data_IF_971243784314
#
_entry.id   IF_971243784314
#
_cell.length_a   1.000
_cell.length_b   1.000
_cell.length_c   1.000
_cell.angle_alpha   90.00
_cell.angle_beta   90.00
_cell.angle_gamma   90.00
#
_symmetry.space_group_name_H-M   'P 1'
#
loop_
_entity.id
_entity.type
_entity.pdbx_description
1 polymer ?
#
# COMPACT_ATOMS: atom_id res chain seq x y z
N UNK A 1 -9.53 10.30 -39.37
CA UNK A 1 -9.45 10.91 -38.13
C UNK A 1 -9.58 10.72 -36.75
N UNK A 2 -9.21 9.76 -36.14
CA UNK A 2 -9.51 9.31 -34.26
C UNK A 2 -9.22 10.11 -33.26
N UNK A 3 -10.61 10.67 -33.41
CA UNK A 3 -11.13 11.40 -32.26
C UNK A 3 -10.85 10.85 -30.89
N UNK A 4 -9.81 11.07 -29.81
CA UNK A 4 -9.91 10.18 -28.89
C UNK A 4 -10.94 10.61 -28.14
N UNK A 5 -12.59 9.57 -27.95
CA UNK A 5 -13.79 10.32 -27.07
C UNK A 5 -13.05 10.31 -25.80
N UNK A 6 -12.84 11.48 -25.05
CA UNK A 6 -13.02 12.33 -24.07
C UNK A 6 -14.05 11.67 -23.28
N UNK A 7 -15.01 11.73 -23.43
CA UNK A 7 -16.10 10.63 -23.00
C UNK A 7 -16.20 9.95 -22.42
N UNK A 8 -15.40 8.48 -22.68
CA UNK A 8 -15.62 7.32 -22.57
C UNK A 8 -14.29 7.47 -21.81
N UNK A 9 -12.81 7.89 -22.21
CA UNK A 9 -11.88 7.88 -21.48
C UNK A 9 -12.40 8.31 -19.92
N UNK A 10 -12.77 9.58 -19.42
CA UNK A 10 -12.91 10.13 -18.52
C UNK A 10 -14.46 9.65 -17.79
N UNK A 11 -15.22 8.93 -18.26
CA UNK A 11 -15.95 7.73 -17.76
C UNK A 11 -15.43 6.68 -16.90
N UNK A 12 -14.41 6.10 -18.03
CA UNK A 12 -14.10 4.65 -16.40
C UNK A 12 -13.08 5.52 -15.74
N UNK A 13 -12.49 6.04 -15.56
CA UNK A 13 -11.48 7.12 -14.89
C UNK A 13 -12.55 7.68 -13.80
N UNK A 14 -13.67 8.18 -13.83
CA UNK A 14 -14.47 8.19 -12.95
C UNK A 14 -14.62 7.02 -12.10
N UNK A 15 -15.27 5.47 -12.71
CA UNK A 15 -15.48 4.49 -11.94
C UNK A 15 -14.08 3.88 -11.33
N UNK A 16 -13.19 4.61 -11.42
CA UNK A 16 -11.89 4.05 -10.78
C UNK A 16 -11.29 5.14 -9.62
N UNK A 17 -11.95 6.27 -9.63
CA UNK A 17 -11.62 7.01 -8.95
C UNK A 17 -12.60 6.91 -7.73
N UNK A 18 -14.04 6.49 -8.38
CA UNK A 18 -15.44 6.55 -6.86
C UNK A 18 -15.05 5.72 -6.01
N UNK A 19 -14.36 4.65 -6.19
CA UNK A 19 -14.26 3.40 -5.10
C UNK A 19 -13.25 3.52 -4.33
N UNK A 20 -12.23 4.79 -4.78
CA UNK A 20 -11.72 5.25 -3.54
C UNK A 20 -12.38 6.46 -2.80
N UNK A 21 -13.24 7.08 -3.30
CA UNK A 21 -13.89 8.16 -2.68
C UNK A 21 -15.26 7.98 -1.82
N UNK A 22 -15.70 7.25 -2.32
CA UNK A 22 -17.22 6.34 -1.54
C UNK A 22 -17.35 5.98 -0.57
N UNK A 23 -18.11 6.74 0.33
CA UNK A 23 -18.27 5.97 2.07
C UNK A 23 -17.14 6.17 2.82
N UNK A 24 -16.40 7.26 2.83
CA UNK A 24 -15.50 7.47 2.98
C UNK A 24 -15.08 9.30 3.47
N UNK A 25 -14.42 9.84 4.54
CA UNK A 25 -13.52 10.79 4.47
C UNK A 25 -12.80 10.97 4.25
N UNK A 26 -13.46 11.83 2.42
CA UNK A 26 -12.31 11.90 1.38
C UNK A 26 -12.04 13.52 0.77
N UNK A 27 -10.60 13.29 0.38
CA UNK A 27 -10.24 14.64 -0.10
C UNK A 27 -9.94 14.69 -1.38
N UNK A 28 -10.40 15.07 -2.74
CA UNK A 28 -10.27 15.42 -4.32
C UNK A 28 -9.77 16.55 -4.86
N UNK A 29 -8.27 16.36 -4.91
CA UNK A 29 -7.41 17.10 -5.63
C UNK A 29 -7.02 17.38 -6.88
N UNK A 30 -7.80 17.96 -7.49
CA UNK A 30 -8.04 18.64 -9.49
C UNK A 30 -6.97 19.76 -9.46
N UNK A 31 -6.43 19.52 -10.91
CA UNK A 31 -6.20 20.77 -11.74
C UNK A 31 -7.33 21.67 -11.83
N UNK A 32 -7.78 22.81 -11.69
CA UNK A 32 -8.87 23.63 -11.96
C UNK A 32 -9.06 23.08 -13.68
N UNK A 33 -8.35 23.10 -14.69
CA UNK A 33 -8.97 23.02 -16.07
C UNK A 33 -9.02 21.41 -15.78
N UNK A 34 -9.17 20.66 -15.12
CA UNK A 34 -9.47 18.83 -15.23
C UNK A 34 -10.84 18.79 -15.65
N UNK A 35 -11.31 18.07 -16.81
CA UNK A 35 -12.42 17.40 -16.83
C UNK A 35 -12.88 16.88 -15.90
N UNK A 36 -11.94 16.10 -15.22
CA UNK A 36 -13.03 15.27 -13.71
C UNK A 36 -13.47 16.10 -12.88
N UNK A 37 -13.55 17.43 -13.00
CA UNK A 37 -14.11 18.51 -12.23
C UNK A 37 -15.58 17.42 -12.24
N UNK A 38 -16.17 17.34 -13.34
CA UNK A 38 -18.26 16.66 -13.37
C UNK A 38 -17.78 15.32 -11.48
N UNK A 39 -17.36 14.83 -11.34
CA UNK A 39 -17.37 13.82 -10.60
C UNK A 39 -17.66 13.75 -9.50
N UNK A 40 -19.14 13.27 -9.52
CA UNK A 40 -20.05 14.02 -8.19
C UNK A 40 -19.99 13.02 -7.27
N UNK A 41 -19.11 13.62 -6.08
CA UNK A 41 -18.90 12.40 -5.41
C UNK A 41 -19.67 13.03 -4.20
N UNK A 42 -19.62 12.76 -3.01
CA UNK A 42 -19.56 13.44 -1.44
C UNK A 42 -18.66 13.60 -0.84
N UNK A 43 -17.09 13.45 -1.27
CA UNK A 43 -16.06 14.18 -1.10
C UNK A 43 -15.66 15.55 -1.31
N UNK A 44 -14.80 16.07 -0.41
CA UNK A 44 -14.19 17.34 -0.53
C UNK A 44 -13.19 17.68 -1.97
N UNK A 45 -13.47 18.70 -2.57
CA UNK A 45 -13.01 18.78 -3.75
C UNK A 45 -11.84 20.56 -3.37
N UNK A 46 -10.91 20.51 -3.75
CA UNK A 46 -10.00 21.13 -4.08
C UNK A 46 -9.59 21.44 -5.21
N UNK A 47 -9.56 22.43 -6.18
CA UNK A 47 -9.12 22.77 -7.41
C UNK A 47 -8.12 23.79 -7.29
N UNK A 48 -6.96 23.66 -7.58
CA UNK A 48 -5.29 24.40 -7.61
C UNK A 48 -5.66 24.33 -9.32
N UNK A 49 -5.00 25.89 -9.40
CA UNK A 49 -4.46 26.63 -10.77
C UNK A 49 -2.65 25.93 -11.14
N UNK A 50 -2.50 25.21 -11.46
CA UNK A 50 -1.12 24.26 -11.42
C UNK A 50 -0.32 25.46 -12.69
N UNK A 51 -1.06 26.79 -12.92
CA UNK A 51 -0.32 27.62 -14.12
C UNK A 51 0.16 28.50 -13.01
N UNK A 52 0.09 28.89 -11.72
CA UNK A 52 0.27 29.61 -10.70
C UNK A 52 1.50 28.33 -10.12
N UNK A 53 2.77 28.52 -10.07
CA UNK A 53 3.83 27.87 -9.36
C UNK A 53 3.93 27.43 -8.17
N UNK A 54 3.07 28.35 -7.37
CA UNK A 54 2.92 28.84 -5.70
C UNK A 54 1.82 28.27 -5.91
N UNK A 55 0.56 27.71 -6.11
CA UNK A 55 -0.39 28.01 -5.70
C UNK A 55 -0.77 26.35 -5.11
N UNK A 56 -0.59 26.43 -3.95
CA UNK A 56 -0.05 24.98 -2.92
C UNK A 56 -2.19 24.78 -2.12
N UNK A 57 -2.33 23.44 -1.72
CA UNK A 57 -3.55 23.47 -1.05
C UNK A 57 -3.39 24.44 0.25
N UNK A 58 -4.40 25.23 0.16
CA UNK A 58 -4.43 25.40 1.84
C UNK A 58 -5.73 24.51 2.19
N UNK A 59 -4.88 23.59 3.56
CA UNK A 59 -6.10 22.56 4.16
C UNK A 59 -5.91 23.19 5.57
N UNK A 60 -7.24 22.74 6.12
CA UNK A 60 -7.44 22.96 7.45
C UNK A 60 -6.45 21.87 8.29
N UNK A 61 -5.65 22.43 9.27
CA UNK A 61 -4.79 21.80 10.02
C UNK A 61 -5.55 20.66 10.96
N UNK A 62 -6.23 21.30 11.62
CA UNK A 62 -7.37 20.40 12.44
C UNK A 62 -8.34 18.89 11.77
N UNK A 63 -8.06 19.46 9.99
CA UNK A 63 -9.12 18.05 9.40
C UNK A 63 -8.13 17.18 8.69
N UNK A 64 -8.48 15.73 9.50
CA UNK A 64 -7.81 14.56 8.56
C UNK A 64 -8.75 13.88 7.61
N UNK A 65 -8.08 13.44 6.49
CA UNK A 65 -8.74 12.27 5.46
C UNK A 65 -8.34 10.75 5.89
N UNK A 66 -9.53 10.37 5.63
CA UNK A 66 -9.31 9.04 5.19
C UNK A 66 -8.39 8.77 3.76
N UNK A 67 -8.87 9.30 2.97
CA UNK A 67 -8.41 8.63 1.40
C UNK A 67 -8.52 10.70 1.17
N UNK A 68 -6.98 10.58 0.33
CA UNK A 68 -6.71 11.66 -0.46
C UNK A 68 -6.63 11.52 -1.59
N UNK A 69 -6.78 11.97 -2.70
CA UNK A 69 -6.83 11.61 -4.29
C UNK A 69 -6.54 12.78 -4.97
N UNK A 70 -4.83 12.42 -5.85
CA UNK A 70 -4.58 13.48 -6.80
C UNK A 70 -5.25 13.32 -7.94
N UNK A 71 -5.48 13.75 -8.81
CA UNK A 71 -5.85 13.40 -10.55
C UNK A 71 -4.98 14.65 -11.15
N UNK A 72 -4.45 14.35 -12.32
CA UNK A 72 -3.89 14.76 -13.24
C UNK A 72 -3.12 16.31 -12.32
N UNK A 73 -2.71 15.60 -11.36
CA UNK A 73 -1.89 17.06 -10.59
C UNK A 73 -0.27 17.16 -10.64
N UNK A 74 0.51 16.03 -10.16
CA UNK A 74 1.12 15.70 -9.76
C UNK A 74 2.42 16.25 -11.19
N UNK A 75 1.89 15.65 -12.21
CA UNK A 75 2.54 16.13 -13.45
C UNK A 75 3.07 17.66 -14.38
N UNK A 76 1.77 18.41 -13.26
CA UNK A 76 1.69 19.74 -13.66
C UNK A 76 2.52 20.58 -13.04
N UNK A 77 2.14 20.00 -11.58
CA UNK A 77 3.16 20.98 -10.17
C UNK A 77 4.53 21.25 -10.37
N UNK A 78 4.91 22.45 -10.36
CA UNK A 78 6.89 22.25 -10.34
C UNK A 78 7.81 21.70 -8.97
N UNK A 79 6.46 21.95 -8.11
CA UNK A 79 7.18 21.65 -6.47
C UNK A 79 6.64 20.69 -6.11
N UNK A 80 7.04 19.47 -6.53
CA UNK A 80 5.76 17.69 -6.33
C UNK A 80 6.05 17.40 -4.38
N UNK A 81 7.27 17.96 -4.08
CA UNK A 81 7.69 17.43 -2.93
C UNK A 81 7.09 18.45 -1.51
N UNK A 82 6.92 19.66 -1.72
CA UNK A 82 6.24 20.96 -1.11
C UNK A 82 4.51 20.26 -1.18
N UNK A 83 4.05 20.02 -2.16
CA UNK A 83 2.78 20.03 -2.86
C UNK A 83 2.59 18.47 -1.55
N UNK A 84 3.40 17.34 -1.51
CA UNK A 84 3.21 16.09 -1.30
C UNK A 84 3.38 16.08 0.21
N UNK A 85 3.86 16.67 0.69
CA UNK A 85 4.38 17.21 2.12
C UNK A 85 3.03 17.67 3.02
N UNK A 86 2.54 18.55 2.42
CA UNK A 86 1.15 19.50 2.84
C UNK A 86 -0.26 18.29 3.46
N UNK A 87 0.15 17.88 1.80
CA UNK A 87 -1.16 16.40 1.35
C UNK A 87 -0.96 15.50 2.56
N UNK A 88 0.28 15.09 2.61
CA UNK A 88 0.85 14.01 4.15
C UNK A 88 0.49 14.84 5.17
N UNK A 89 0.50 15.75 5.46
CA UNK A 89 0.02 16.10 6.96
C UNK A 89 -1.45 16.03 7.03
N UNK A 90 -2.03 16.30 6.46
CA UNK A 90 -3.76 16.07 6.22
C UNK A 90 -4.03 14.60 6.22
N UNK A 91 -3.31 13.38 6.06
CA UNK A 91 -3.94 11.71 6.36
C UNK A 91 -3.74 12.04 7.57
N UNK A 92 -5.17 10.54 8.29
CA UNK A 92 -5.29 9.69 9.40
C UNK A 92 -4.15 8.89 9.18
N UNK A 93 -4.09 8.16 10.38
CA UNK A 93 -2.49 7.25 10.61
C UNK A 93 -2.96 6.29 9.55
N UNK A 94 -4.32 5.57 9.43
CA UNK A 94 -4.31 4.83 8.71
C UNK A 94 -4.66 4.84 7.07
N UNK A 95 -4.53 6.41 6.60
CA UNK A 95 -4.90 7.31 5.73
C UNK A 95 -4.40 6.58 4.02
N UNK A 96 -4.67 6.65 3.23
CA UNK A 96 -4.33 6.48 1.85
C UNK A 96 -4.42 7.79 0.86
N UNK A 97 -2.78 7.93 0.52
CA UNK A 97 -2.86 8.86 -0.60
C UNK A 97 -3.31 8.69 -1.74
N UNK A 98 -3.76 8.43 -2.58
CA UNK A 98 -3.92 8.17 -4.31
C UNK A 98 -3.78 9.21 -5.04
N UNK A 99 -2.40 8.54 -6.15
CA UNK A 99 -2.26 9.45 -7.01
C UNK A 99 -2.69 8.81 -8.22
N UNK A 100 -3.16 9.97 -9.21
CA UNK A 100 -3.52 9.20 -10.60
C UNK A 100 -2.78 10.41 -11.55
N UNK A 101 -2.34 9.46 -12.55
CA UNK A 101 -1.18 10.60 -13.72
C UNK A 101 -1.01 9.82 -14.95
N UNK A 102 -0.78 10.12 -16.03
CA UNK A 102 -0.43 9.71 -16.83
C UNK A 102 0.66 8.89 -16.92
N UNK A 103 0.51 7.65 -17.80
CA UNK A 103 1.68 6.24 -17.96
C UNK A 103 3.12 7.12 -18.49
N UNK A 104 3.78 7.47 -17.90
CA UNK A 104 5.40 7.65 -18.49
C UNK A 104 6.04 7.12 -19.38
N UNK A 105 5.30 5.45 -19.77
CA UNK A 105 5.65 4.85 -20.63
C UNK A 105 5.17 5.24 -22.57
N UNK A 106 3.69 6.42 -22.05
CA UNK A 106 3.96 6.75 -23.27
C UNK A 106 4.24 8.11 -23.49
N UNK A 107 5.17 9.03 -22.70
CA UNK A 107 5.63 10.03 -23.08
C UNK A 107 6.13 10.66 -24.33
N UNK A 108 6.87 9.52 -24.97
CA UNK A 108 7.42 9.67 -26.60
C UNK A 108 5.97 9.75 -27.37
N UNK A 109 5.25 8.75 -27.41
CA UNK A 109 4.45 8.93 -27.79
C UNK A 109 3.05 10.13 -27.80
N UNK A 110 3.18 10.60 -26.51
CA UNK A 110 2.25 11.73 -26.75
C UNK A 110 3.05 13.29 -26.78
N UNK A 111 4.58 13.35 -27.26
CA UNK A 111 5.72 14.29 -27.32
C UNK A 111 5.59 14.04 -28.75
N UNK A 112 5.23 13.16 -29.58
CA UNK A 112 4.86 12.81 -31.29
C UNK A 112 3.80 13.70 -32.07
N UNK A 113 2.65 13.09 -30.65
CA UNK A 113 1.09 13.93 -31.25
C UNK A 113 1.36 15.36 -30.77
N UNK A 114 2.69 16.07 -29.79
CA UNK A 114 2.46 17.55 -29.71
C UNK A 114 3.49 18.21 -30.78
N UNK A 115 3.90 17.17 -31.62
CA UNK A 115 5.29 17.47 -32.42
C UNK A 115 4.19 17.69 -34.04
N UNK A 116 3.65 16.85 -34.16
CA UNK A 116 2.09 16.77 -35.22
C UNK A 116 1.00 18.04 -34.97
N UNK A 117 1.27 18.72 -34.01
CA UNK A 117 0.17 19.50 -33.99
C UNK A 117 -0.89 18.74 -33.36
N UNK A 118 -1.98 18.06 -33.26
CA UNK A 118 -2.82 17.18 -32.88
C UNK A 118 -3.37 16.84 -31.51
N UNK A 119 -2.39 17.48 -30.72
CA UNK A 119 -2.22 17.64 -29.72
C UNK A 119 -2.08 19.23 -28.73
N UNK A 120 -2.66 19.82 -28.01
CA UNK A 120 -1.94 21.14 -27.99
C UNK A 120 -1.28 20.83 -26.83
N UNK A 121 -0.27 21.68 -27.21
CA UNK A 121 1.18 21.82 -26.19
C UNK A 121 1.16 22.51 -24.79
N UNK A 122 0.24 23.64 -24.66
CA UNK A 122 0.28 24.16 -23.85
C UNK A 122 0.19 23.79 -22.17
N UNK A 123 0.69 22.16 -22.06
CA UNK A 123 1.09 22.14 -20.64
C UNK A 123 2.02 21.45 -20.29
N UNK A 124 3.32 22.04 -19.69
CA UNK A 124 4.43 21.50 -19.34
C UNK A 124 4.08 20.07 -18.72
N UNK A 125 3.92 18.62 -19.13
CA UNK A 125 3.53 17.70 -18.92
C UNK A 125 4.93 17.04 -18.84
N UNK A 126 5.06 17.19 -17.58
CA UNK A 126 6.77 16.43 -17.01
C UNK A 126 5.69 15.07 -16.37
N UNK A 127 6.00 13.61 -17.33
CA UNK A 127 5.94 12.70 -17.48
C UNK A 127 6.50 12.09 -16.21
N UNK A 128 6.03 12.11 -14.67
CA UNK A 128 6.90 11.60 -13.40
C UNK A 128 7.38 10.30 -13.23
N UNK A 129 8.53 9.44 -13.37
CA UNK A 129 8.37 8.18 -13.47
C UNK A 129 8.00 7.50 -11.73
N UNK A 130 7.28 6.41 -11.62
CA UNK A 130 6.85 5.63 -10.40
C UNK A 130 7.97 5.74 -9.18
N UNK A 131 9.32 5.59 -9.81
CA UNK A 131 10.42 5.69 -8.81
C UNK A 131 10.92 6.55 -8.07
N UNK A 132 10.30 7.86 -8.89
CA UNK A 132 10.91 9.57 -8.35
C UNK A 132 9.50 9.74 -7.47
N UNK A 133 8.26 9.39 -7.77
CA UNK A 133 7.24 9.81 -7.10
C UNK A 133 7.90 8.93 -5.54
N UNK A 134 8.06 7.44 -5.47
CA UNK A 134 7.92 6.84 -4.23
C UNK A 134 9.62 6.61 -3.40
N UNK A 135 10.65 7.99 -4.23
CA UNK A 135 11.67 8.46 -3.17
C UNK A 135 10.84 9.52 -2.77
N UNK A 136 10.59 10.50 -3.22
CA UNK A 136 9.73 11.52 -2.54
C UNK A 136 8.71 11.13 -1.46
N UNK A 137 7.94 9.92 -2.04
CA UNK A 137 7.05 9.89 -0.96
C UNK A 137 7.69 9.12 0.50
N UNK A 138 8.62 8.27 0.00
CA UNK A 138 8.93 7.32 1.60
C UNK A 138 10.32 8.74 2.13
N UNK A 139 10.53 9.73 1.75
CA UNK A 139 11.09 11.19 2.37
C UNK A 139 9.85 11.11 2.92
N UNK A 140 9.20 11.46 2.75
CA UNK A 140 7.77 12.04 3.11
C UNK A 140 6.94 10.72 4.46
N UNK A 141 7.69 10.13 4.55
CA UNK A 141 7.20 8.50 5.65
C UNK A 141 5.89 8.00 5.00
N UNK A 142 6.06 8.12 3.83
CA UNK A 142 4.61 7.16 2.74
C UNK A 142 5.34 5.84 2.71
N UNK A 143 4.39 5.25 2.64
CA UNK A 143 5.27 3.44 1.95
C UNK A 143 3.97 2.75 0.94
N UNK A 144 5.14 2.79 -0.41
CA UNK A 144 4.06 2.32 -1.25
C UNK A 144 3.44 1.13 -1.09
N UNK A 145 2.25 1.16 -1.49
CA UNK A 145 1.40 -0.07 -1.52
C UNK A 145 1.06 -0.86 -2.77
N UNK A 146 0.61 0.05 -3.44
CA UNK A 146 -0.08 -0.64 -4.84
C UNK A 146 0.09 0.49 -5.83
N UNK A 147 0.96 -0.35 -7.31
CA UNK A 147 0.43 0.35 -8.62
C UNK A 147 0.20 -0.42 -9.82
N UNK A 148 -1.38 0.29 -10.40
CA UNK A 148 -1.72 -0.64 -11.43
C UNK A 148 -2.16 0.77 -12.44
N UNK A 149 -2.39 -0.17 -13.62
CA UNK A 149 -2.80 0.84 -14.95
C UNK A 149 -4.07 0.35 -15.45
N UNK A 150 -4.44 1.40 -16.17
CA UNK A 150 -5.90 1.32 -16.32
C UNK A 150 -5.84 1.97 -17.54
N UNK A 151 -7.20 1.40 -18.61
CA UNK A 151 -7.30 1.98 -19.89
C UNK A 151 -6.02 1.71 -20.89
N UNK A 152 -6.17 0.43 -21.22
CA UNK A 152 -5.27 0.22 -22.38
C UNK A 152 -5.24 0.92 -23.89
N UNK A 153 -6.55 0.51 -24.01
CA UNK A 153 -7.53 1.20 -25.43
C UNK A 153 -8.45 2.50 -25.06
N UNK A 154 -7.70 3.78 -25.22
CA UNK A 154 -8.47 4.80 -25.64
C UNK A 154 -9.58 5.31 -26.75
N UNK A 155 -9.54 4.54 -27.52
CA UNK A 155 -10.32 4.54 -29.16
C UNK A 155 -11.94 4.48 -28.13
N UNK A 156 -12.80 5.16 -28.93
CA UNK A 156 -14.19 4.52 -29.18
C UNK A 156 -14.38 3.76 -30.63
N UNK A 157 -14.17 2.26 -30.55
CA UNK A 157 -14.76 1.15 -31.71
C UNK A 157 -15.93 1.28 -31.19
N UNK A 158 -16.80 1.32 -31.45
CA UNK A 158 -18.61 1.38 -31.86
C UNK A 158 -19.06 0.96 -29.97
N UNK A 159 -19.78 -0.07 -29.66
CA UNK A 159 -20.03 -0.43 -28.68
C UNK A 159 -18.89 -1.33 -28.08
N UNK A 160 -17.69 -1.64 -29.06
CA UNK A 160 -17.38 -2.76 -28.55
C UNK A 160 -16.15 -2.51 -27.65
N UNK A 161 -15.42 -0.90 -27.56
CA UNK A 161 -14.25 -0.83 -27.13
C UNK A 161 -14.26 -0.97 -25.81
N UNK A 162 -15.05 -0.91 -24.76
CA UNK A 162 -15.22 -1.06 -23.27
C UNK A 162 -14.39 -2.93 -22.67
N UNK A 163 -15.24 -3.91 -23.91
CA UNK A 163 -15.22 -4.90 -24.17
C UNK A 163 -13.68 -5.36 -24.00
N UNK A 164 -13.15 -5.13 -24.97
CA UNK A 164 -11.69 -4.71 -25.95
C UNK A 164 -10.91 -4.60 -24.53
N UNK A 165 -11.09 -3.50 -23.74
CA UNK A 165 -10.11 -2.87 -22.53
C UNK A 165 -10.21 -3.96 -21.37
N UNK A 166 -11.46 -4.62 -21.07
CA UNK A 166 -11.16 -5.50 -20.07
C UNK A 166 -10.80 -6.68 -20.53
N UNK A 167 -10.50 -7.46 -21.76
CA UNK A 167 -9.73 -8.50 -22.40
C UNK A 167 -8.48 -7.68 -22.14
N UNK A 168 -8.25 -7.04 -22.99
CA UNK A 168 -6.52 -6.42 -23.11
C UNK A 168 -5.96 -6.16 -21.60
N UNK A 169 -6.89 -5.84 -20.74
CA UNK A 169 -6.57 -5.36 -19.41
C UNK A 169 -5.97 -6.29 -18.43
N UNK A 170 -6.86 -7.50 -18.42
CA UNK A 170 -6.62 -8.78 -17.83
C UNK A 170 -5.42 -9.57 -18.63
N UNK A 171 -5.26 -9.62 -20.17
CA UNK A 171 -4.13 -10.53 -20.72
C UNK A 171 -2.77 -9.47 -20.47
N UNK A 172 -2.51 -8.12 -20.11
CA UNK A 172 -1.51 -7.55 -20.33
C UNK A 172 -1.48 -6.82 -18.86
N UNK A 173 -2.25 -7.44 -17.89
CA UNK A 173 -2.22 -6.19 -16.83
C UNK A 173 -0.61 -6.84 -16.24
N UNK A 174 -0.24 -7.57 -16.28
CA UNK A 174 1.12 -7.80 -15.18
C UNK A 174 2.89 -6.69 -16.40
N UNK A 175 1.98 -6.45 -17.37
CA UNK A 175 3.32 -5.31 -17.82
C UNK A 175 2.87 -3.86 -17.77
N UNK A 176 1.76 -3.46 -16.95
CA UNK A 176 1.22 -1.80 -16.63
C UNK A 176 1.50 -1.07 -17.59
N UNK A 177 0.54 -1.34 -18.78
CA UNK A 177 0.88 -0.85 -20.20
C UNK A 177 -0.74 -0.14 -20.31
N UNK A 178 -1.86 -0.03 -19.23
CA UNK A 178 -2.48 1.62 -18.98
C UNK A 178 -2.21 2.53 -19.57
N UNK A 179 -3.02 3.31 -19.79
CA UNK A 179 -2.49 5.23 -20.09
C UNK A 179 -2.77 6.01 -19.19
N UNK A 180 -3.14 5.72 -18.20
CA UNK A 180 -3.51 6.10 -16.76
C UNK A 180 -3.02 5.07 -15.43
N UNK A 181 -2.27 5.86 -14.80
CA UNK A 181 -1.67 5.01 -13.67
C UNK A 181 -2.20 5.89 -12.33
N UNK A 182 -2.24 4.11 -11.60
CA UNK A 182 -2.95 4.93 -10.07
C UNK A 182 -1.92 4.07 -9.31
N UNK A 183 -1.25 5.07 -8.30
CA UNK A 183 -0.32 4.73 -6.99
C UNK A 183 -0.71 5.05 -6.02
N UNK A 184 -0.66 4.23 -4.93
CA UNK A 184 -1.56 4.26 -3.86
C UNK A 184 -0.21 4.18 -2.86
N UNK A 185 -0.28 4.99 -1.68
CA UNK A 185 0.43 5.09 -0.37
C UNK A 185 -0.19 4.64 0.92
N UNK A 186 -0.02 5.02 1.97
CA UNK A 186 0.02 5.07 3.38
C UNK A 186 0.81 5.73 4.20
N UNK A 187 0.91 6.29 4.96
CA UNK A 187 1.70 6.42 6.10
C UNK A 187 1.98 5.26 6.41
N UNK A 188 3.51 5.59 6.79
CA UNK A 188 4.20 4.64 7.76
C UNK A 188 3.88 4.71 8.80
N UNK A 189 3.40 4.37 9.57
CA UNK A 189 2.96 4.19 10.91
C UNK A 189 3.94 3.66 11.70
N UNK A 190 5.23 5.34 11.99
CA UNK A 190 6.78 4.59 12.08
C UNK A 190 6.34 5.42 14.28
N UNK A 191 4.77 5.73 14.69
CA UNK A 191 4.45 6.00 16.41
C UNK A 191 4.22 4.07 16.21
N UNK A 192 4.89 3.84 16.88
CA UNK A 192 4.84 2.46 17.59
C UNK A 192 3.76 2.22 18.54
N UNK A 193 2.37 1.72 17.76
CA UNK A 193 1.32 1.75 18.23
C UNK A 193 1.83 0.18 18.88
N UNK A 194 1.48 0.49 20.14
CA UNK A 194 1.69 -0.51 20.96
C UNK A 194 0.69 -1.51 20.87
N UNK A 195 0.82 -2.41 19.81
CA UNK A 195 0.10 -3.29 19.58
C UNK A 195 0.30 -4.97 20.07
N UNK A 196 -0.40 -5.49 20.50
CA UNK A 196 0.01 -6.94 21.02
C UNK A 196 0.09 -7.90 19.69
N UNK A 197 1.60 -8.74 20.69
CA UNK A 197 2.12 -9.81 19.67
C UNK A 197 2.26 -11.15 20.19
N UNK A 198 1.67 -11.87 19.01
CA UNK A 198 2.06 -13.35 19.27
C UNK A 198 3.02 -14.09 18.19
N UNK A 199 4.28 -14.49 18.99
CA UNK A 199 5.00 -15.33 18.32
C UNK A 199 4.68 -16.68 17.99
N UNK A 200 4.41 -17.09 17.14
CA UNK A 200 4.48 -18.66 17.14
C UNK A 200 5.48 -19.15 16.74
N UNK A 201 6.09 -20.39 17.76
CA UNK A 201 7.42 -21.02 17.42
C UNK A 201 7.14 -22.42 17.10
N UNK A 202 6.62 -23.14 15.88
CA UNK A 202 6.96 -24.07 15.92
C UNK A 202 8.06 -25.05 15.80
N UNK A 203 8.02 -25.91 16.86
CA UNK A 203 9.54 -26.83 16.93
C UNK A 203 9.33 -28.24 17.20
N UNK A 204 9.95 -28.84 16.76
CA UNK A 204 9.86 -30.52 16.68
C UNK A 204 11.48 -30.76 16.57
N UNK A 205 12.52 -31.59 17.82
CA UNK A 205 13.58 -31.80 17.65
C UNK A 205 14.62 -30.34 17.96
N UNK A 206 14.10 -30.05 18.97
CA UNK A 206 15.03 -28.68 19.32
C UNK A 206 15.26 -28.07 20.52
N UNK A 207 15.17 -28.84 21.17
CA UNK A 207 15.62 -28.93 22.42
C UNK A 207 16.64 -27.92 22.54
N UNK A 208 17.98 -27.95 21.82
CA UNK A 208 19.39 -27.64 22.09
C UNK A 208 18.98 -25.91 21.44
N UNK A 209 17.75 -25.94 20.75
CA UNK A 209 17.85 -24.11 20.40
C UNK A 209 16.84 -23.18 20.83
N UNK A 210 16.21 -23.51 21.46
CA UNK A 210 14.90 -22.93 22.29
C UNK A 210 15.30 -21.83 23.10
N UNK A 211 16.02 -22.15 24.01
CA UNK A 211 16.60 -22.02 25.50
C UNK A 211 17.37 -20.64 24.99
N UNK A 212 18.11 -20.45 23.86
CA UNK A 212 18.81 -19.40 23.04
C UNK A 212 17.93 -18.64 22.14
N UNK A 213 16.91 -19.16 21.24
CA UNK A 213 16.24 -18.33 20.53
C UNK A 213 15.10 -17.56 21.68
N UNK A 214 14.72 -17.95 22.21
CA UNK A 214 13.46 -16.84 23.33
C UNK A 214 14.36 -15.98 24.71
N UNK A 215 15.56 -16.25 24.79
CA UNK A 215 16.59 -15.32 25.42
C UNK A 215 16.60 -14.26 24.49
N UNK A 216 16.74 -14.40 23.24
CA UNK A 216 17.15 -13.30 22.07
C UNK A 216 15.58 -12.72 21.27
N UNK A 217 14.61 -13.21 22.00
CA UNK A 217 13.39 -12.36 21.80
C UNK A 217 13.25 -10.89 22.15
N UNK A 218 13.22 -10.04 21.47
CA UNK A 218 12.99 -8.71 22.33
C UNK A 218 11.84 -8.46 23.28
N UNK A 219 11.86 -7.95 24.48
CA UNK A 219 10.93 -6.94 24.91
C UNK A 219 10.10 -6.35 24.42
N UNK A 220 9.18 -6.62 24.35
CA UNK A 220 7.84 -5.81 23.49
C UNK A 220 6.77 -5.74 24.34
N UNK A 221 6.19 -4.59 24.65
CA UNK A 221 5.13 -4.77 25.58
C UNK A 221 3.51 -5.52 24.83
N UNK A 222 2.88 -6.63 25.68
CA UNK A 222 1.97 -7.36 25.62
C UNK A 222 2.63 -8.02 24.96
N UNK A 223 3.21 -9.39 24.76
CA UNK A 223 3.82 -10.39 23.84
C UNK A 223 3.18 -11.47 24.41
N UNK A 224 2.62 -12.52 24.13
CA UNK A 224 2.91 -14.14 24.33
C UNK A 224 3.38 -14.59 23.28
N UNK A 225 4.17 -15.90 23.76
CA UNK A 225 4.84 -16.81 23.03
C UNK A 225 4.02 -18.23 22.91
N UNK A 226 4.11 -18.67 21.35
CA UNK A 226 3.10 -19.98 20.77
C UNK A 226 4.11 -20.83 20.94
N UNK A 227 4.27 -21.77 21.77
CA UNK A 227 5.12 -22.84 21.32
C UNK A 227 4.13 -24.26 20.48
N UNK A 228 4.12 -24.35 19.29
CA UNK A 228 3.72 -25.06 18.51
C UNK A 228 4.38 -26.55 18.58
N UNK A 229 4.11 -27.43 19.66
CA UNK A 229 4.96 -28.75 20.17
C UNK A 229 4.48 -29.62 18.77
N UNK A 230 5.66 -30.32 17.13
CA UNK A 230 5.38 -31.38 17.35
C UNK A 230 5.79 -32.61 17.98
N UNK A 231 5.36 -33.78 17.52
CA UNK A 231 5.86 -35.17 18.13
C UNK A 231 7.34 -35.14 18.04
N UNK A 232 8.05 -34.87 19.62
CA UNK A 232 9.74 -35.07 19.52
C UNK A 232 9.79 -36.40 19.86
N UNK A 233 11.29 -36.63 19.16
CA UNK A 233 11.98 -37.58 19.95
C UNK A 233 12.89 -37.33 21.41
N UNK A 234 13.22 -36.24 21.54
CA UNK A 234 13.97 -35.15 22.20
C UNK A 234 13.25 -34.73 23.37
N UNK A 235 13.92 -34.17 24.27
CA UNK A 235 13.38 -33.51 25.49
C UNK A 235 12.66 -31.51 25.31
N UNK A 236 12.43 -31.70 23.86
CA UNK A 236 11.95 -30.52 23.57
C UNK A 236 10.76 -30.04 24.09
N UNK A 237 9.84 -30.84 24.89
CA UNK A 237 8.30 -30.61 25.05
C UNK A 237 8.69 -29.70 27.00
N UNK A 238 9.80 -30.91 27.78
CA UNK A 238 10.43 -30.50 28.70
C UNK A 238 11.29 -29.20 29.07
N UNK A 239 11.67 -28.82 28.06
CA UNK A 239 12.10 -27.19 27.66
C UNK A 239 11.62 -26.19 27.55
N UNK A 240 10.56 -26.78 26.40
CA UNK A 240 9.44 -25.58 26.48
C UNK A 240 8.45 -25.20 28.06
N UNK A 241 8.48 -25.91 28.72
CA UNK A 241 7.65 -26.12 29.82
C UNK A 241 8.99 -24.71 30.85
N UNK A 242 10.42 -25.57 31.15
CA UNK A 242 11.18 -24.72 31.59
C UNK A 242 11.35 -23.42 31.16
N UNK A 243 11.07 -22.94 29.74
CA UNK A 243 11.36 -21.88 29.50
C UNK A 243 9.95 -21.14 30.15
N UNK A 244 8.94 -21.39 29.83
CA UNK A 244 7.86 -20.90 30.12
C UNK A 244 7.54 -20.54 31.84
N UNK A 245 8.59 -21.45 32.82
CA UNK A 245 8.24 -21.20 34.30
C UNK A 245 9.22 -19.92 34.43
N UNK A 246 10.87 -20.26 32.94
CA UNK A 246 11.73 -19.52 33.49
C UNK A 246 11.45 -17.56 33.27
N UNK A 247 10.90 -17.68 32.08
CA UNK A 247 10.65 -15.99 31.68
C UNK A 247 9.25 -15.67 32.21
N UNK A 248 9.05 -14.56 32.89
CA UNK A 248 7.74 -13.95 33.88
C UNK A 248 7.59 -12.53 33.10
N UNK A 249 8.29 -12.25 31.56
CA UNK A 249 7.90 -10.85 31.02
C UNK A 249 6.94 -11.34 29.60
N UNK A 250 6.69 -12.45 29.31
CA UNK A 250 6.06 -13.13 28.61
C UNK A 250 5.07 -14.26 28.32
N UNK A 251 3.79 -13.84 28.08
CA UNK A 251 2.32 -15.08 28.63
C UNK A 251 2.95 -15.87 27.60
N UNK A 252 3.05 -17.46 28.09
CA UNK A 252 3.36 -18.25 27.37
C UNK A 252 2.11 -19.23 26.97
N UNK A 253 1.68 -20.34 25.67
CA UNK A 253 0.93 -20.75 25.47
C UNK A 253 1.33 -22.23 24.90
N UNK A 254 1.94 -23.55 25.24
CA UNK A 254 1.80 -24.74 24.45
C UNK A 254 0.72 -25.64 23.56
N UNK A 255 0.98 -25.56 22.79
CA UNK A 255 -0.05 -26.59 21.54
C UNK A 255 0.51 -27.49 21.26
N UNK A 256 -0.12 -28.49 21.56
CA UNK A 256 0.54 -30.01 20.81
C UNK A 256 -0.17 -29.79 19.77
N UNK A 257 0.57 -30.11 18.63
CA UNK A 257 0.27 -30.72 17.08
C UNK A 257 -0.77 -32.09 16.84
N UNK A 258 -1.87 -32.11 16.59
CA UNK A 258 -2.48 -33.00 16.79
C UNK A 258 -2.23 -33.97 14.73
N UNK A 259 -1.51 -33.28 13.82
CA UNK A 259 -1.36 -33.72 12.97
C UNK A 259 -0.04 -33.03 12.54
N UNK A 260 0.85 -34.03 11.60
CA UNK A 260 2.57 -33.78 11.18
C UNK A 260 2.54 -33.23 10.45
N UNK A 261 3.65 -32.26 10.14
CA UNK A 261 3.81 -31.18 9.17
C UNK A 261 4.03 -29.57 10.04
N UNK A 262 5.21 -28.54 9.97
CA UNK A 262 5.12 -27.26 9.91
C UNK A 262 4.09 -26.24 9.55
N UNK A 263 3.59 -26.44 8.33
CA UNK A 263 1.56 -25.82 8.14
C UNK A 263 0.74 -25.99 9.49
N UNK A 264 0.29 -27.56 9.69
CA UNK A 264 -0.68 -27.93 10.87
C UNK A 264 0.01 -27.32 12.04
N UNK A 265 1.26 -27.29 12.65
CA UNK A 265 1.36 -26.77 13.59
C UNK A 265 1.05 -25.26 13.57
N UNK A 266 1.53 -24.34 12.58
CA UNK A 266 0.96 -23.08 12.68
C UNK A 266 -0.47 -22.78 12.25
N UNK A 267 -1.28 -23.35 12.05
CA UNK A 267 -2.66 -23.52 11.83
C UNK A 267 -3.16 -23.76 12.59
N UNK A 268 -2.55 -24.62 13.95
CA UNK A 268 -3.75 -25.05 15.20
C UNK A 268 -3.15 -23.80 16.16
N UNK A 269 -1.68 -23.52 15.77
CA UNK A 269 -1.20 -22.45 16.94
C UNK A 269 -2.00 -20.69 16.44
N UNK A 270 -2.48 -20.99 15.50
CA UNK A 270 -3.37 -19.28 15.31
C UNK A 270 -4.63 -19.40 16.29
N UNK A 271 -5.04 -20.91 16.52
CA UNK A 271 -6.54 -20.82 16.98
C UNK A 271 -6.69 -20.25 18.34
N UNK A 272 -5.04 -20.22 18.79
CA UNK A 272 -5.21 -19.63 20.11
C UNK A 272 -4.49 -18.35 20.01
N UNK A 273 -4.53 -17.72 19.19
CA UNK A 273 -3.64 -16.42 19.47
C UNK A 273 -5.04 -15.46 19.75
N UNK A 274 -4.47 -14.55 20.60
CA UNK A 274 -5.39 -13.30 21.01
C UNK A 274 -4.59 -12.01 20.87
N UNK A 275 -3.45 -11.70 20.49
CA UNK A 275 -2.90 -10.43 20.07
C UNK A 275 -3.25 -10.12 18.66
N UNK A 276 -3.18 -8.96 18.26
CA UNK A 276 -3.42 -8.16 17.10
C UNK A 276 -2.19 -8.42 16.16
N UNK A 277 -1.25 -8.65 16.22
CA UNK A 277 -0.20 -8.92 15.15
C UNK A 277 0.27 -10.22 15.52
N UNK A 278 0.81 -11.00 14.60
CA UNK A 278 1.21 -12.45 14.38
C UNK A 278 2.25 -12.47 13.90
N UNK A 279 3.84 -13.17 14.51
CA UNK A 279 5.17 -13.61 13.90
C UNK A 279 5.57 -14.70 13.89
N UNK A 280 5.67 -15.20 12.69
CA UNK A 280 6.12 -16.83 13.28
C UNK A 280 7.19 -16.97 13.18
N UNK A 281 8.14 -17.33 14.13
CA UNK A 281 9.69 -17.63 14.43
C UNK A 281 10.37 -18.95 14.44
N UNK A 282 11.05 -19.45 13.45
CA UNK A 282 11.51 -20.48 13.21
C UNK A 282 12.65 -21.03 14.15
N UNK A 283 12.35 -22.24 14.95
CA UNK A 283 13.14 -22.40 16.33
C UNK A 283 14.53 -22.92 16.01
N UNK A 284 14.79 -23.05 14.92
CA UNK A 284 16.25 -23.26 14.37
C UNK A 284 17.21 -22.31 14.34
N UNK A 285 16.78 -20.78 14.81
CA UNK A 285 17.11 -19.55 14.66
C UNK A 285 17.77 -19.53 13.70
N UNK A 286 17.65 -19.71 12.14
CA UNK A 286 17.79 -19.11 10.86
C UNK A 286 17.61 -17.82 10.64
N UNK A 287 16.89 -17.26 11.37
CA UNK A 287 16.65 -15.60 11.48
C UNK A 287 16.69 -15.20 12.58
N UNK A 288 17.50 -14.20 12.66
CA UNK A 288 18.09 -13.50 13.74
C UNK A 288 16.68 -13.29 14.50
N UNK A 289 16.61 -13.32 15.97
CA UNK A 289 15.02 -12.74 16.68
C UNK A 289 14.93 -11.40 16.76
N UNK A 290 16.28 -10.84 16.97
CA UNK A 290 16.15 -9.65 16.94
C UNK A 290 15.70 -8.55 16.44
N UNK A 291 15.43 -9.03 15.03
CA UNK A 291 15.30 -8.45 13.88
C UNK A 291 13.77 -8.39 13.92
N UNK A 292 13.11 -9.16 14.88
CA UNK A 292 11.50 -8.72 15.07
C UNK A 292 11.56 -7.15 15.20
N UNK A 293 12.19 -6.45 15.97
CA UNK A 293 12.43 -4.85 16.19
C UNK A 293 12.44 -3.82 15.39
N UNK A 294 12.12 -4.67 13.60
CA UNK A 294 12.46 -3.65 12.84
C UNK A 294 10.62 -3.92 11.85
N UNK A 295 9.97 -4.85 12.72
CA UNK A 295 8.56 -5.13 11.71
C UNK A 295 8.06 -4.02 13.24
#
# INVERSE_FOLDING_TARGET
MFKISNKTFYHRHKIEIEKYLENKNSLHILNIDSKDKIINTESDKLLLDLNDPNNFPTLDKNKKYDRILLTDVIENHEDVFTLLSIITESLTDDGKLIVSSINSKYSLFFKFFEYLKIKDSNQNNSYIHLKKIQNITNGLGLEYQKYYTKQLFPFKLFFIGGMINRILEVLFFQFNLGIKTYMIFRPLNRKGTKLSKSIIIPAKNEEGNLKELVSRIPEFDNTEIIFSYGQSEDKTLEVMNEISDMYSNFLFKIVIQSQAGKANAVWEALEVVENEVIAILDADISVEPETLTDF
#
